data_IF_651026277158
#
_entry.id   IF_651026277158
#
_cell.length_a   1.000
_cell.length_b   1.000
_cell.length_c   1.000
_cell.angle_alpha   90.00
_cell.angle_beta   90.00
_cell.angle_gamma   90.00
#
_symmetry.space_group_name_H-M   'P 1'
#
loop_
_entity.id
_entity.type
_entity.pdbx_description
1 polymer ?
#
# COMPACT_ATOMS: atom_id res chain seq x y z
N UNK A 1 -45.75 -0.95 -10.09
CA UNK A 1 -45.88 -2.56 -9.51
C UNK A 1 -45.30 -3.09 -10.63
N UNK A 2 -43.81 -3.11 -10.74
CA UNK A 2 -42.83 -3.25 -9.75
C UNK A 2 -41.66 -2.81 -10.35
N UNK A 3 -41.22 -1.91 -9.28
CA UNK A 3 -39.47 -1.95 -8.95
C UNK A 3 -38.73 -3.22 -9.16
N UNK A 4 -37.84 -3.43 -9.08
CA UNK A 4 -36.48 -3.69 -8.48
C UNK A 4 -35.28 -3.75 -9.24
N UNK A 5 -34.72 -3.32 -9.28
CA UNK A 5 -33.13 -3.81 -8.81
C UNK A 5 -32.31 -4.40 -9.74
N UNK A 6 -31.54 -3.93 -10.93
CA UNK A 6 -30.08 -3.99 -10.69
C UNK A 6 -29.31 -4.77 -10.28
N UNK A 7 -28.89 -5.58 -9.71
CA UNK A 7 -28.33 -6.11 -8.40
C UNK A 7 -27.62 -5.53 -9.01
N UNK A 8 -26.76 -5.16 -7.80
CA UNK A 8 -25.49 -4.35 -7.06
C UNK A 8 -24.63 -6.01 -7.36
N UNK A 9 -24.02 -5.66 -8.53
CA UNK A 9 -23.24 -6.79 -9.36
C UNK A 9 -21.73 -6.23 -8.21
N UNK A 10 -21.99 -6.30 -6.96
CA UNK A 10 -20.97 -6.07 -6.10
C UNK A 10 -19.69 -6.75 -7.51
N UNK A 11 -18.69 -5.55 -7.35
CA UNK A 11 -17.59 -5.97 -7.97
C UNK A 11 -16.64 -6.60 -7.33
N UNK A 12 -16.94 -8.06 -6.59
CA UNK A 12 -15.86 -8.97 -6.78
C UNK A 12 -15.34 -9.22 -7.80
N UNK A 13 -14.64 -7.46 -7.92
CA UNK A 13 -13.23 -8.00 -9.16
C UNK A 13 -11.94 -8.21 -8.90
N UNK A 14 -12.15 -10.07 -8.88
CA UNK A 14 -10.62 -10.54 -8.94
C UNK A 14 -9.68 -9.76 -9.01
N UNK A 15 -9.22 -9.36 -8.08
CA UNK A 15 -8.11 -8.56 -8.59
C UNK A 15 -6.63 -8.81 -9.66
N UNK A 16 -6.75 -8.08 -10.71
CA UNK A 16 -5.29 -8.22 -11.55
C UNK A 16 -4.62 -9.24 -11.17
N UNK A 17 -4.66 -10.93 -12.16
CA UNK A 17 -3.24 -11.36 -11.67
C UNK A 17 -2.58 -11.02 -12.17
N UNK A 18 -1.17 -10.86 -11.51
CA UNK A 18 0.26 -10.67 -12.30
C UNK A 18 0.96 -11.53 -11.85
N UNK A 19 1.76 -11.52 -12.63
CA UNK A 19 2.88 -12.39 -13.00
C UNK A 19 4.15 -12.10 -12.24
N UNK A 20 4.79 -12.83 -11.38
CA UNK A 20 5.86 -12.56 -11.09
C UNK A 20 7.34 -13.20 -10.96
N UNK A 21 8.35 -12.42 -11.41
CA UNK A 21 9.69 -12.94 -12.06
C UNK A 21 10.61 -12.76 -11.08
N UNK A 22 10.66 -13.96 -10.11
CA UNK A 22 11.83 -13.93 -8.84
C UNK A 22 13.26 -14.95 -9.10
N UNK A 23 14.04 -14.20 -8.60
CA UNK A 23 15.54 -15.04 -8.49
C UNK A 23 16.06 -15.47 -7.61
N UNK A 24 16.20 -16.49 -7.61
CA UNK A 24 15.90 -17.24 -6.31
C UNK A 24 17.96 -18.02 -6.66
N UNK A 25 18.08 -18.66 -5.51
CA UNK A 25 19.20 -19.53 -5.58
C UNK A 25 19.06 -21.01 -5.73
N UNK A 26 19.99 -21.57 -6.82
CA UNK A 26 19.57 -23.15 -6.87
C UNK A 26 19.18 -24.42 -5.95
N UNK A 27 19.52 -24.13 -4.39
CA UNK A 27 19.42 -24.95 -3.60
C UNK A 27 17.66 -24.55 -3.25
N UNK A 28 17.43 -23.04 -2.77
CA UNK A 28 15.93 -22.90 -2.17
C UNK A 28 15.08 -23.99 -3.82
N UNK A 29 15.13 -23.42 -4.60
CA UNK A 29 14.33 -23.74 -6.25
C UNK A 29 14.26 -25.50 -5.53
N UNK A 30 15.86 -26.32 -5.32
CA UNK A 30 15.39 -27.56 -5.23
C UNK A 30 14.86 -28.36 -4.07
N UNK A 31 14.54 -27.31 -2.61
CA UNK A 31 14.05 -27.53 -1.90
C UNK A 31 12.02 -27.14 -1.87
N UNK A 32 12.15 -25.99 -2.95
CA UNK A 32 10.38 -25.90 -3.32
C UNK A 32 10.02 -26.83 -3.66
N UNK A 33 10.91 -27.66 -4.83
CA UNK A 33 10.88 -28.91 -5.93
C UNK A 33 9.86 -29.65 -5.06
N UNK A 34 11.04 -30.25 -4.08
CA UNK A 34 10.63 -31.24 -3.11
C UNK A 34 9.10 -31.18 -2.09
N UNK A 35 9.42 -29.49 -1.64
CA UNK A 35 7.90 -29.58 -0.59
C UNK A 35 6.72 -29.94 -1.81
N UNK A 36 6.98 -28.97 -3.38
CA UNK A 36 6.07 -29.38 -4.16
C UNK A 36 5.43 -30.62 -4.70
N UNK A 37 6.33 -31.52 -4.58
CA UNK A 37 5.85 -33.14 -4.44
C UNK A 37 5.28 -33.35 -3.35
N UNK A 38 5.80 -33.34 -2.26
CA UNK A 38 5.35 -33.86 -1.19
C UNK A 38 4.02 -33.24 -1.03
N UNK A 39 3.42 -32.37 -1.45
CA UNK A 39 2.04 -31.75 -1.78
C UNK A 39 1.37 -31.63 -2.42
N UNK A 40 1.43 -32.45 -3.28
CA UNK A 40 1.18 -32.94 -4.39
C UNK A 40 0.31 -31.56 -5.02
N UNK A 41 1.73 -30.40 -5.03
CA UNK A 41 0.97 -29.33 -5.86
C UNK A 41 2.65 -28.65 -6.91
N UNK A 42 1.89 -27.92 -7.55
CA UNK A 42 2.96 -26.89 -8.41
C UNK A 42 4.28 -26.15 -7.40
N UNK A 43 5.05 -26.28 -7.94
CA UNK A 43 5.87 -24.96 -7.47
C UNK A 43 5.45 -23.81 -7.58
N UNK A 44 5.12 -23.41 -8.35
CA UNK A 44 3.79 -21.98 -8.78
C UNK A 44 3.34 -21.67 -7.41
N UNK A 45 2.52 -23.08 -7.05
CA UNK A 45 1.25 -22.59 -6.07
C UNK A 45 1.80 -22.68 -4.64
N UNK A 46 2.83 -23.24 -4.33
CA UNK A 46 3.97 -23.38 -3.16
C UNK A 46 4.54 -22.13 -3.08
N UNK A 47 5.15 -20.85 -4.06
CA UNK A 47 5.46 -19.97 -3.76
C UNK A 47 4.51 -19.27 -3.55
N UNK A 48 3.06 -18.81 -4.39
CA UNK A 48 2.28 -18.08 -3.88
C UNK A 48 1.44 -18.50 -2.74
N UNK A 49 1.42 -19.36 -2.08
CA UNK A 49 1.45 -20.04 -0.79
C UNK A 49 2.22 -19.22 0.18
N UNK A 50 3.35 -19.47 0.08
CA UNK A 50 4.82 -19.15 0.76
C UNK A 50 4.66 -17.33 0.90
N UNK A 51 4.19 -16.71 -0.10
CA UNK A 51 4.16 -15.52 -0.27
C UNK A 51 3.20 -14.59 0.61
N UNK A 52 1.65 -15.82 0.96
CA UNK A 52 0.72 -15.12 1.40
C UNK A 52 0.73 -15.54 3.07
N UNK A 53 1.65 -16.49 3.28
CA UNK A 53 2.07 -16.92 4.86
C UNK A 53 2.98 -15.96 5.42
N UNK A 54 4.22 -15.55 4.30
CA UNK A 54 4.83 -14.24 4.45
C UNK A 54 4.37 -13.05 4.80
N UNK A 55 3.36 -12.73 4.31
CA UNK A 55 2.39 -11.48 4.67
C UNK A 55 1.41 -11.14 5.65
N UNK A 56 0.86 -12.92 5.98
CA UNK A 56 0.39 -12.77 7.47
C UNK A 56 1.52 -12.78 8.54
N UNK A 57 2.42 -13.38 8.52
CA UNK A 57 3.54 -13.42 9.52
C UNK A 57 4.09 -12.01 9.61
N UNK A 58 4.41 -11.17 8.58
CA UNK A 58 4.63 -9.78 8.20
C UNK A 58 3.78 -8.45 9.16
N UNK A 59 2.47 -9.19 9.18
CA UNK A 59 1.36 -8.13 9.64
C UNK A 59 1.28 -8.12 11.14
N UNK A 60 2.20 -9.44 11.80
CA UNK A 60 1.92 -9.66 12.84
C UNK A 60 3.31 -9.31 13.45
N UNK A 61 4.62 -8.70 12.90
CA UNK A 61 5.96 -8.51 13.24
C UNK A 61 5.53 -7.15 13.71
N UNK A 62 6.04 -7.12 14.91
CA UNK A 62 6.05 -5.91 15.31
C UNK A 62 6.80 -4.44 14.92
N UNK A 63 7.76 -5.40 14.23
CA UNK A 63 9.01 -4.05 13.77
C UNK A 63 7.97 -3.14 12.48
N UNK A 64 7.35 -4.39 11.66
CA UNK A 64 6.67 -4.26 10.22
C UNK A 64 5.81 -2.93 10.76
N UNK A 65 4.88 -3.36 11.85
CA UNK A 65 3.79 -2.22 12.28
C UNK A 65 4.82 -0.63 12.57
N UNK A 66 5.85 -0.83 13.18
CA UNK A 66 5.95 0.59 13.83
C UNK A 66 6.49 1.05 12.41
N UNK A 67 7.16 0.27 11.58
CA UNK A 67 7.53 1.03 10.14
C UNK A 67 6.17 1.12 9.37
N UNK A 68 5.51 0.65 9.32
CA UNK A 68 3.97 0.71 8.84
C UNK A 68 3.66 2.26 9.33
N UNK A 69 3.41 2.71 10.45
CA UNK A 69 2.95 3.38 11.05
C UNK A 69 3.69 4.93 10.60
N UNK A 70 4.92 5.07 10.56
CA UNK A 70 5.69 5.74 9.89
C UNK A 70 5.65 6.29 8.58
N UNK A 71 5.56 5.06 7.72
CA UNK A 71 4.85 5.46 6.10
C UNK A 71 3.74 6.12 6.45
N UNK A 72 2.72 5.36 6.82
CA UNK A 72 1.56 5.86 7.17
C UNK A 72 1.77 7.91 7.56
N UNK A 73 2.35 7.81 8.15
CA UNK A 73 2.49 9.76 9.04
C UNK A 73 3.12 10.28 7.62
N UNK A 74 4.27 9.24 7.06
CA UNK A 74 4.60 10.38 5.61
C UNK A 74 3.55 10.44 4.90
N UNK A 75 2.71 9.53 3.94
CA UNK A 75 1.76 9.45 3.76
C UNK A 75 0.52 10.59 3.58
N UNK A 76 0.41 10.75 4.90
CA UNK A 76 -0.85 11.51 5.50
C UNK A 76 -0.19 13.19 5.19
N UNK A 77 1.23 13.42 5.73
CA UNK A 77 1.95 14.87 5.45
C UNK A 77 1.99 15.36 3.75
N UNK A 78 2.06 13.96 2.96
CA UNK A 78 2.01 14.52 1.43
C UNK A 78 1.04 14.47 1.18
N UNK A 79 0.19 13.92 1.78
CA UNK A 79 -1.79 14.32 0.98
C UNK A 79 -2.35 15.38 1.62
N UNK A 80 -1.97 15.77 2.72
CA UNK A 80 -1.99 16.81 3.06
C UNK A 80 -1.67 18.48 2.47
N UNK A 81 -0.44 17.95 2.41
CA UNK A 81 0.23 18.72 1.37
C UNK A 81 -0.03 19.30 -0.08
N UNK A 82 -0.33 18.38 -0.85
CA UNK A 82 -0.70 18.28 -2.09
C UNK A 82 -2.22 18.80 -1.71
N UNK A 83 -2.94 18.22 -1.17
CA UNK A 83 -4.61 19.02 -1.19
C UNK A 83 -4.43 20.18 -0.43
N UNK A 84 -3.94 20.58 0.22
CA UNK A 84 -3.72 22.51 0.57
C UNK A 84 -2.85 22.97 -1.16
N UNK A 85 -2.01 22.55 -1.61
CA UNK A 85 -1.86 23.10 -2.94
C UNK A 85 -2.73 22.96 -3.99
N UNK A 86 -4.24 21.89 -4.22
CA UNK A 86 -4.51 22.00 -4.88
C UNK A 86 -6.01 23.00 -4.54
N UNK A 87 -6.13 23.10 -3.05
CA UNK A 87 -7.25 24.34 -2.71
C UNK A 87 -6.88 25.51 -2.70
N UNK A 88 -5.85 25.83 -2.60
CA UNK A 88 -4.79 26.52 -2.90
C UNK A 88 -5.24 27.58 -4.34
N UNK A 89 -5.15 26.40 -5.78
CA UNK A 89 -6.18 26.71 -7.07
C UNK A 89 -6.97 27.06 -7.37
N UNK A 90 -8.27 26.21 -6.33
CA UNK A 90 -9.35 26.73 -6.39
C UNK A 90 -9.63 27.82 -5.04
N UNK A 91 -8.68 28.63 -4.96
CA UNK A 91 -9.02 29.67 -4.47
C UNK A 91 -9.32 30.24 -2.77
N UNK A 92 -9.31 28.64 -2.11
CA UNK A 92 -9.63 28.75 -1.01
C UNK A 92 -7.97 29.64 0.05
N UNK A 93 -8.02 30.27 0.93
CA UNK A 93 -7.82 30.90 1.55
C UNK A 93 -6.30 30.18 2.35
N UNK A 94 -5.18 30.54 1.11
CA UNK A 94 -3.48 30.11 1.61
C UNK A 94 -3.71 30.84 3.39
N UNK A 95 -3.35 29.58 4.16
CA UNK A 95 -3.42 29.51 5.30
C UNK A 95 -2.11 30.30 5.68
N UNK A 96 -2.44 31.74 6.59
CA UNK A 96 -2.19 32.77 6.43
C UNK A 96 -0.34 32.88 6.78
N UNK A 97 0.11 33.53 5.83
CA UNK A 97 1.35 33.87 6.15
C UNK A 97 1.91 34.15 7.35
N UNK A 98 2.99 33.87 7.89
CA UNK A 98 3.45 34.35 8.97
C UNK A 98 3.73 35.80 9.19
N UNK A 99 3.50 36.95 9.73
CA UNK A 99 4.12 38.53 9.10
C UNK A 99 5.23 38.47 9.59
N UNK A 100 5.78 38.83 8.87
CA UNK A 100 7.00 39.68 7.78
C UNK A 100 7.28 40.57 8.84
N UNK A 101 7.94 40.62 10.10
CA UNK A 101 8.59 40.90 11.06
C UNK A 101 9.31 42.24 10.41
N UNK A 102 8.68 43.39 9.82
CA UNK A 102 9.58 44.66 9.37
C UNK A 102 10.31 45.34 11.14
N UNK A 103 11.70 44.68 11.16
CA UNK A 103 12.52 45.50 11.75
C UNK A 103 12.26 47.04 11.53
N UNK A 104 11.65 48.05 12.10
CA UNK A 104 11.78 48.99 12.05
C UNK A 104 13.25 49.93 12.74
N UNK A 105 13.85 50.63 12.56
CA UNK A 105 15.30 51.38 12.55
C UNK A 105 14.52 52.39 13.48
N UNK A 106 15.30 52.17 14.52
CA UNK A 106 15.22 53.88 15.56
C UNK A 106 16.58 54.64 15.25
N UNK A 107 15.78 56.14 15.36
CA UNK A 107 17.09 57.23 15.07
C UNK A 107 18.14 57.51 16.31
#
# INVERSE_FOLDING_TARGET
MSESTPAAATAAASSPIRTLAVRIVDDLRAQLDVIAQLNDRSVTEEIRLALEAWVQTSKSDPKVLARAETVRAEIDREAKTKQSAIEAIFGGPVGSKPPRQTKQAPA
#
